data_IF_220474505551
#
_entry.id   IF_220474505551
#
_cell.length_a   1.000
_cell.length_b   1.000
_cell.length_c   1.000
_cell.angle_alpha   90.00
_cell.angle_beta   90.00
_cell.angle_gamma   90.00
#
_symmetry.space_group_name_H-M   'P 1'
#
loop_
_entity.id
_entity.type
_entity.pdbx_description
1 polymer ?
#
# COMPACT_ATOMS: atom_id res chain seq x y z
N UNK A 1 14.89 30.94 -3.82
CA UNK A 1 14.65 30.17 -2.90
C UNK A 1 12.84 30.26 -3.45
N UNK A 2 12.46 28.95 -2.97
CA UNK A 2 11.16 28.12 -3.51
C UNK A 2 9.87 28.99 -2.45
N UNK A 3 8.89 29.24 -3.19
CA UNK A 3 7.93 29.32 -2.65
C UNK A 3 7.31 28.14 -1.73
N UNK A 4 7.51 26.78 -2.31
CA UNK A 4 6.68 25.93 -1.67
C UNK A 4 7.55 24.84 -2.30
N UNK A 5 8.16 24.04 -1.03
CA UNK A 5 8.79 22.85 -1.27
C UNK A 5 7.51 21.43 -1.24
N UNK A 6 7.59 20.27 -2.55
CA UNK A 6 6.86 18.94 -1.83
C UNK A 6 7.58 18.09 -1.51
N UNK A 7 7.50 17.01 -0.44
CA UNK A 7 7.56 16.12 0.43
C UNK A 7 6.90 15.28 0.47
N UNK A 8 7.51 13.95 -0.29
CA UNK A 8 6.54 12.57 -0.83
C UNK A 8 6.88 11.57 0.41
N UNK A 9 5.81 11.30 1.31
CA UNK A 9 6.72 10.28 1.76
C UNK A 9 5.71 9.26 2.57
N UNK A 10 5.59 8.04 3.06
CA UNK A 10 4.55 7.13 3.54
C UNK A 10 4.36 7.06 5.03
N UNK A 11 5.53 7.57 5.54
CA UNK A 11 5.40 8.19 7.36
C UNK A 11 4.85 7.40 7.66
N UNK A 12 5.59 5.82 8.11
CA UNK A 12 4.67 4.87 8.61
C UNK A 12 5.77 4.15 9.96
N UNK A 13 6.21 4.86 10.66
CA UNK A 13 5.75 5.89 11.53
C UNK A 13 6.62 6.83 10.49
N UNK A 14 6.05 8.34 11.48
CA UNK A 14 7.03 9.44 11.02
C UNK A 14 8.13 9.23 12.24
N UNK A 15 9.47 9.76 11.65
CA UNK A 15 10.49 9.18 12.44
C UNK A 15 11.48 10.43 12.70
N UNK A 16 12.57 10.69 13.52
CA UNK A 16 13.28 12.12 13.57
C UNK A 16 14.01 12.10 12.01
N UNK A 17 14.22 11.31 11.32
CA UNK A 17 14.92 11.92 10.07
C UNK A 17 13.48 12.61 9.05
N UNK A 18 12.62 12.34 9.40
CA UNK A 18 11.53 12.96 8.86
C UNK A 18 11.50 13.95 9.32
N UNK A 19 11.19 14.37 10.54
CA UNK A 19 10.97 15.82 10.71
C UNK A 19 12.11 16.93 11.10
N UNK A 20 13.64 15.84 10.64
CA UNK A 20 14.63 16.66 10.29
C UNK A 20 14.71 17.05 9.07
N UNK A 21 14.20 16.41 8.01
CA UNK A 21 13.52 16.83 6.46
C UNK A 21 12.46 17.93 5.96
N UNK A 22 11.62 17.92 7.06
CA UNK A 22 10.59 18.79 7.32
C UNK A 22 11.43 20.09 7.55
N UNK A 23 12.09 20.05 8.63
CA UNK A 23 12.85 21.36 9.04
C UNK A 23 13.68 21.84 8.41
N UNK A 24 14.22 20.78 7.01
CA UNK A 24 15.34 21.09 6.18
C UNK A 24 14.81 22.16 5.26
N UNK A 25 13.40 21.63 4.66
CA UNK A 25 12.59 22.30 4.02
C UNK A 25 12.01 23.57 3.94
N UNK A 26 11.40 23.52 5.33
CA UNK A 26 10.85 25.19 5.98
C UNK A 26 11.90 25.67 6.12
N UNK A 27 13.27 25.40 6.07
CA UNK A 27 14.43 26.28 6.01
C UNK A 27 14.94 26.56 4.68
N UNK A 28 14.08 26.34 3.48
CA UNK A 28 14.81 26.76 1.87
C UNK A 28 13.27 27.17 1.39
N UNK A 29 12.32 27.13 2.08
CA UNK A 29 10.59 27.81 1.16
C UNK A 29 9.90 27.68 2.50
N UNK A 30 9.00 28.86 1.66
CA UNK A 30 8.23 29.74 2.42
C UNK A 30 6.62 28.68 3.06
N UNK A 31 7.06 27.54 2.50
CA UNK A 31 5.73 26.39 2.77
C UNK A 31 6.10 25.45 2.76
N UNK A 32 5.92 24.04 3.09
CA UNK A 32 5.87 23.04 2.89
C UNK A 32 4.44 21.89 2.09
N UNK A 33 4.53 21.45 1.56
CA UNK A 33 3.38 20.44 0.69
C UNK A 33 3.87 19.30 1.20
N UNK A 34 3.13 18.27 2.41
CA UNK A 34 3.52 16.81 2.75
C UNK A 34 2.84 16.14 2.61
N UNK A 35 2.96 15.22 1.22
CA UNK A 35 1.87 14.45 0.53
C UNK A 35 2.52 13.33 0.93
N UNK A 36 1.23 12.58 2.06
CA UNK A 36 1.32 11.11 2.65
C UNK A 36 0.88 9.87 1.74
N UNK A 37 1.50 9.08 1.49
CA UNK A 37 1.35 8.24 0.41
C UNK A 37 0.33 7.26 1.03
N UNK A 38 0.04 6.07 0.11
CA UNK A 38 -0.80 5.15 0.39
C UNK A 38 -1.65 5.42 1.52
N UNK A 39 -2.46 6.37 1.13
CA UNK A 39 -3.59 6.86 1.85
C UNK A 39 -4.84 6.17 2.14
N UNK A 40 -5.80 5.60 1.47
CA UNK A 40 -6.47 4.49 1.40
C UNK A 40 -6.14 3.34 1.35
N UNK A 41 -5.05 3.18 1.01
CA UNK A 41 -4.64 1.40 1.82
C UNK A 41 -5.30 0.92 3.19
N UNK A 42 -6.13 -0.36 3.52
CA UNK A 42 -6.29 -0.58 4.31
C UNK A 42 -5.04 -1.25 5.20
N UNK A 43 -5.32 -1.39 6.45
CA UNK A 43 -4.31 -1.94 7.58
C UNK A 43 -3.39 -2.97 7.27
N UNK A 44 -2.41 -2.79 7.13
CA UNK A 44 -1.40 -4.17 7.03
C UNK A 44 -0.17 -3.67 7.88
N UNK A 45 1.09 -4.59 8.20
CA UNK A 45 2.02 -4.82 8.70
C UNK A 45 3.06 -3.87 7.56
N UNK A 46 2.62 -3.56 6.73
CA UNK A 46 3.58 -2.46 5.70
C UNK A 46 2.92 -0.90 6.03
N UNK A 47 1.30 -1.14 5.94
CA UNK A 47 1.09 0.52 6.56
C UNK A 47 -0.10 0.56 7.50
N UNK A 48 0.51 0.33 8.62
CA UNK A 48 -0.60 0.18 9.78
C UNK A 48 -1.30 1.20 10.05
N UNK A 49 -1.01 2.13 10.04
CA UNK A 49 -1.74 3.36 10.36
C UNK A 49 -2.39 4.14 9.31
N UNK A 50 -3.40 4.74 9.74
CA UNK A 50 -4.09 5.48 8.54
C UNK A 50 -3.72 6.91 8.37
N UNK A 51 -3.83 7.26 7.15
CA UNK A 51 -4.43 9.09 7.07
C UNK A 51 -4.07 9.58 8.05
N UNK A 52 -5.87 9.52 8.46
CA UNK A 52 -6.04 10.64 9.54
C UNK A 52 -4.57 10.29 10.63
N UNK A 53 -4.50 9.07 11.47
CA UNK A 53 -3.39 8.87 12.61
C UNK A 53 -2.20 9.40 12.13
N UNK A 54 -1.64 9.51 10.81
CA UNK A 54 -0.35 9.74 10.59
C UNK A 54 -0.01 11.13 10.18
N UNK A 55 -1.38 12.33 9.92
CA UNK A 55 -1.38 13.30 9.94
C UNK A 55 -1.13 13.72 11.95
N UNK A 56 -2.03 13.10 12.24
CA UNK A 56 -2.13 13.71 13.75
C UNK A 56 -0.41 13.21 14.31
N UNK A 57 0.02 12.34 14.14
CA UNK A 57 1.48 12.05 14.39
C UNK A 57 2.18 13.32 13.95
N UNK A 58 2.20 13.30 12.74
CA UNK A 58 3.58 14.39 11.84
C UNK A 58 3.05 16.08 12.76
N UNK A 59 1.57 16.33 12.89
CA UNK A 59 1.28 17.64 13.20
C UNK A 59 1.62 17.41 14.69
N UNK A 60 1.64 16.27 15.38
CA UNK A 60 1.95 16.56 17.02
C UNK A 60 3.84 16.58 17.19
N UNK A 61 4.13 16.29 16.02
CA UNK A 61 5.78 16.31 16.08
C UNK A 61 6.17 17.74 15.44
N UNK A 62 5.45 18.90 15.05
CA UNK A 62 5.35 19.99 14.92
C UNK A 62 5.12 20.94 15.63
N UNK A 63 6.15 21.91 15.49
CA UNK A 63 5.33 23.29 16.28
C UNK A 63 4.81 24.34 15.64
N UNK A 64 4.12 25.48 16.48
CA UNK A 64 2.97 26.05 16.21
C UNK A 64 3.71 26.71 14.92
N UNK A 65 4.61 27.18 14.60
CA UNK A 65 5.23 27.82 13.04
C UNK A 65 5.45 26.68 11.70
N UNK A 66 6.07 25.67 12.30
CA UNK A 66 6.09 24.43 11.41
C UNK A 66 4.63 24.13 10.93
N UNK A 67 3.67 23.94 11.66
CA UNK A 67 2.42 23.62 11.59
C UNK A 67 1.89 24.22 10.34
N UNK A 68 1.82 25.55 11.08
CA UNK A 68 1.18 26.67 9.84
C UNK A 68 1.54 27.16 8.36
N UNK A 69 2.79 26.35 8.65
CA UNK A 69 3.52 26.61 6.79
C UNK A 69 3.60 25.09 6.67
N UNK A 70 3.15 24.17 7.01
CA UNK A 70 3.08 22.48 6.06
C UNK A 70 1.55 22.18 5.82
N UNK A 71 1.04 22.01 4.57
CA UNK A 71 0.23 21.50 3.93
C UNK A 71 0.34 20.00 3.65
N UNK A 72 -0.77 19.14 4.72
CA UNK A 72 -0.63 17.88 4.75
C UNK A 72 -1.44 17.46 3.94
N UNK A 73 -1.57 16.69 3.04
CA UNK A 73 -2.45 15.92 1.56
C UNK A 73 -2.33 14.37 1.59
N UNK A 74 -2.96 13.79 1.45
CA UNK A 74 -3.31 12.33 1.37
C UNK A 74 -2.84 11.89 -0.34
N UNK A 75 -2.43 10.80 -0.38
CA UNK A 75 -1.62 10.83 -1.85
C UNK A 75 -1.89 9.46 -1.94
N UNK A 76 -2.89 8.84 -3.27
CA UNK A 76 -3.02 7.31 -3.30
C UNK A 76 -2.51 6.99 -4.37
N UNK A 77 -2.00 5.90 -3.75
CA UNK A 77 -1.03 4.43 -4.80
C UNK A 77 -1.69 4.60 -6.16
N UNK A 78 -0.94 4.26 -7.12
CA UNK A 78 -1.55 3.69 -8.70
C UNK A 78 -0.05 2.96 -9.04
N UNK A 79 0.05 1.49 -8.38
CA UNK A 79 1.11 1.07 -8.83
C UNK A 79 1.65 0.69 -10.33
N UNK A 80 0.72 0.43 -11.19
CA UNK A 80 1.05 0.06 -12.40
C UNK A 80 1.10 1.16 -13.70
N UNK A 81 0.88 2.75 -13.38
CA UNK A 81 0.75 3.82 -14.05
C UNK A 81 1.03 4.84 -13.59
N UNK A 82 2.70 4.97 -13.45
CA UNK A 82 3.36 6.08 -13.02
C UNK A 82 2.81 7.64 -13.80
N UNK A 83 2.56 7.67 -14.86
CA UNK A 83 1.65 8.59 -15.61
C UNK A 83 0.16 9.42 -14.44
N UNK A 84 -0.52 8.34 -14.11
CA UNK A 84 -1.59 8.55 -13.53
C UNK A 84 -1.38 8.97 -11.69
N UNK A 85 -0.23 8.50 -11.72
CA UNK A 85 0.49 9.03 -9.82
C UNK A 85 0.55 10.08 -9.99
N UNK A 86 2.05 10.39 -11.03
CA UNK A 86 2.46 11.98 -11.54
C UNK A 86 1.10 12.85 -11.84
N UNK A 87 -0.01 12.69 -12.69
CA UNK A 87 -0.76 13.73 -12.54
C UNK A 87 -1.41 14.31 -11.05
N UNK A 88 -1.80 13.04 -10.36
CA UNK A 88 -2.22 13.23 -9.31
C UNK A 88 -1.33 14.00 -8.20
N UNK A 89 -0.44 13.55 -8.05
CA UNK A 89 0.75 14.70 -7.61
C UNK A 89 0.40 16.18 -8.00
N UNK A 90 0.57 16.47 -9.10
CA UNK A 90 0.48 17.89 -9.24
C UNK A 90 -0.82 18.29 -9.66
N UNK A 91 -1.94 17.77 -9.62
CA UNK A 91 -2.72 18.13 -8.96
C UNK A 91 -3.58 18.15 -7.70
N UNK A 92 -3.14 17.67 -6.96
CA UNK A 92 -2.90 17.70 -5.57
C UNK A 92 -2.14 19.31 -5.02
N UNK A 93 -0.78 19.52 -5.65
CA UNK A 93 -0.11 20.27 -5.49
C UNK A 93 -0.81 21.74 -5.95
N UNK A 94 -1.22 21.76 -7.16
CA UNK A 94 -2.26 23.06 -7.67
C UNK A 94 -3.15 23.21 -7.11
N UNK A 95 -3.92 22.14 -6.11
CA UNK A 95 -5.25 22.91 -5.60
C UNK A 95 -4.65 23.29 -3.59
N UNK A 96 -3.67 23.22 -3.93
CA UNK A 96 -2.99 23.79 -2.61
C UNK A 96 -2.48 25.04 -2.64
N UNK A 97 -2.31 25.25 -4.21
CA UNK A 97 -1.54 27.02 -4.61
C UNK A 97 -3.11 27.62 -4.56
N UNK A 98 -3.82 26.44 -5.37
CA UNK A 98 -5.39 28.05 -5.87
C UNK A 98 -5.61 27.96 -4.23
N UNK A 99 -5.99 27.06 -3.33
CA UNK A 99 -6.19 27.42 -1.64
C UNK A 99 -5.67 28.76 -1.09
N UNK A 100 -3.96 28.60 -1.40
CA UNK A 100 -3.37 29.96 -0.66
C UNK A 100 -3.41 31.64 -1.77
N UNK A 101 -4.20 31.21 -2.89
CA UNK A 101 -4.21 32.29 -3.59
C UNK A 101 -2.72 32.56 -4.29
N UNK A 102 -2.07 31.44 -4.47
CA UNK A 102 -1.03 31.49 -5.10
C UNK A 102 -0.49 30.56 -6.77
N UNK A 103 -1.62 30.72 -7.66
CA UNK A 103 -1.15 29.44 -8.34
C UNK A 103 0.16 29.62 -9.31
N UNK A 104 0.81 30.99 -9.25
CA UNK A 104 2.17 30.98 -10.01
C UNK A 104 3.14 30.75 -8.93
N UNK A 105 3.06 30.06 -7.77
CA UNK A 105 4.19 29.74 -7.23
C UNK A 105 5.60 29.00 -7.40
N UNK A 106 6.93 29.44 -7.05
CA UNK A 106 7.65 28.45 -7.58
C UNK A 106 7.60 27.32 -6.74
N UNK A 107 7.63 26.48 -7.39
CA UNK A 107 7.55 24.90 -6.82
C UNK A 107 8.69 24.06 -7.27
N UNK A 108 9.28 23.18 -5.99
CA UNK A 108 10.39 22.43 -5.77
C UNK A 108 9.90 21.27 -4.87
N UNK A 109 10.31 20.09 -5.97
CA UNK A 109 10.25 18.80 -5.02
C UNK A 109 11.34 18.13 -4.30
N UNK A 110 11.31 18.04 -2.82
CA UNK A 110 11.97 18.15 -1.74
C UNK A 110 12.31 16.45 -1.71
N UNK A 111 13.50 16.11 -1.57
CA UNK A 111 13.74 14.68 -1.09
C UNK A 111 14.83 14.16 -1.14
N UNK A 112 15.41 13.11 -0.43
CA UNK A 112 16.58 12.06 -0.49
C UNK A 112 16.64 11.00 -1.64
N UNK A 113 17.72 11.08 -2.45
CA UNK A 113 17.38 10.03 -3.38
C UNK A 113 18.28 8.78 -3.06
N UNK A 114 17.46 7.59 -2.84
CA UNK A 114 18.00 6.85 -2.15
C UNK A 114 18.02 5.40 -2.68
N UNK A 115 17.39 5.28 -3.68
CA UNK A 115 17.44 3.99 -4.43
C UNK A 115 16.41 3.95 -5.27
N UNK A 116 16.50 2.98 -5.47
CA UNK A 116 15.00 3.10 -7.42
C UNK A 116 14.34 3.46 -7.30
N UNK A 117 13.79 3.62 -5.98
CA UNK A 117 11.88 3.56 -5.54
C UNK A 117 12.00 5.39 -5.57
N UNK A 118 12.97 5.89 -5.59
CA UNK A 118 13.30 7.68 -5.67
C UNK A 118 12.76 8.27 -6.84
N UNK A 119 12.43 7.32 -7.78
CA UNK A 119 12.23 7.48 -9.71
C UNK A 119 11.22 8.54 -9.42
N UNK A 120 10.46 8.72 -8.50
CA UNK A 120 9.25 9.31 -8.46
C UNK A 120 10.10 11.31 -8.40
N UNK A 121 11.67 11.22 -8.30
CA UNK A 121 11.91 13.01 -8.07
C UNK A 121 12.46 13.28 -8.89
N UNK A 122 12.03 12.52 -10.44
CA UNK A 122 11.64 12.96 -11.37
C UNK A 122 10.76 13.58 -12.88
N UNK A 123 10.05 12.46 -12.06
CA UNK A 123 8.34 12.36 -13.18
C UNK A 123 7.87 14.00 -13.45
N UNK A 124 8.35 14.70 -12.71
CA UNK A 124 7.51 16.10 -12.59
C UNK A 124 9.09 17.26 -12.88
N UNK A 125 9.03 17.24 -14.60
CA UNK A 125 10.25 17.92 -14.72
C UNK A 125 10.13 19.33 -14.83
N UNK A 126 8.90 19.83 -14.67
CA UNK A 126 8.74 21.31 -14.23
C UNK A 126 9.01 21.93 -13.03
N UNK A 127 9.57 20.62 -11.80
CA UNK A 127 9.87 21.37 -10.59
C UNK A 127 11.12 21.18 -10.45
N UNK A 128 11.94 22.60 -9.59
CA UNK A 128 13.24 21.72 -9.33
C UNK A 128 13.72 20.83 -8.11
N UNK A 129 14.43 20.01 -8.69
CA UNK A 129 14.64 19.02 -7.62
C UNK A 129 15.89 19.66 -6.30
N UNK A 130 15.24 19.61 -5.02
CA UNK A 130 15.91 20.20 -4.01
C UNK A 130 16.70 18.57 -3.36
N UNK A 131 17.27 18.50 -3.66
CA UNK A 131 18.21 17.36 -3.08
C UNK A 131 18.70 17.34 -1.23
N UNK A 132 18.31 16.50 -0.66
CA UNK A 132 19.07 16.39 1.04
C UNK A 132 19.73 15.52 1.62
N UNK A 133 20.42 15.15 2.29
CA UNK A 133 21.69 14.21 2.52
C UNK A 133 20.84 13.36 3.76
N UNK A 134 20.93 12.03 3.63
CA UNK A 134 20.47 10.87 4.27
C UNK A 134 21.68 10.95 5.65
N UNK A 135 21.54 11.94 6.51
CA UNK A 135 22.81 11.80 7.12
C UNK A 135 22.67 10.73 8.55
N UNK A 136 21.08 10.18 8.70
CA UNK A 136 20.92 9.62 10.00
C UNK A 136 20.56 8.09 9.57
N UNK A 137 20.49 7.45 8.72
CA UNK A 137 20.29 6.25 8.07
C UNK A 137 18.55 5.84 8.79
N UNK A 138 18.16 6.62 9.32
CA UNK A 138 17.06 6.04 10.25
C UNK A 138 15.61 5.27 8.99
N UNK A 139 15.09 4.57 9.16
CA UNK A 139 14.41 3.79 8.21
C UNK A 139 13.44 3.27 8.77
N UNK A 140 11.81 3.77 8.75
CA UNK A 140 10.60 3.29 9.13
C UNK A 140 10.15 1.93 9.24
N UNK A 141 11.11 0.75 7.96
CA UNK A 141 10.77 -0.70 8.38
C UNK A 141 11.41 -1.15 9.35
N UNK A 142 12.56 -0.96 10.14
CA UNK A 142 13.85 -1.86 11.19
C UNK A 142 12.22 -1.08 12.57
N UNK A 143 12.08 -0.27 12.54
CA UNK A 143 10.69 0.61 13.42
C UNK A 143 9.96 -0.29 13.42
N UNK A 144 9.22 -0.62 12.53
CA UNK A 144 7.81 -1.05 12.47
C UNK A 144 8.10 -2.54 12.78
N UNK A 145 8.78 -3.01 12.03
CA UNK A 145 9.54 -4.67 12.75
C UNK A 145 9.54 -5.08 14.25
N UNK A 146 10.84 -4.19 14.78
CA UNK A 146 10.54 -4.14 16.18
C UNK A 146 9.27 -3.66 17.20
N UNK A 147 9.03 -2.89 16.65
CA UNK A 147 6.98 -2.73 17.26
C UNK A 147 6.11 -3.70 17.23
N UNK A 148 6.25 -4.14 16.12
CA UNK A 148 5.10 -5.22 16.08
C UNK A 148 5.25 -6.97 16.24
N UNK A 149 6.53 -6.78 16.56
CA UNK A 149 7.60 -8.44 16.86
C UNK A 149 7.45 -8.42 18.21
N UNK A 150 7.58 -7.33 18.85
CA UNK A 150 8.04 -7.10 20.44
C UNK A 150 7.17 -8.16 20.85
N UNK A 151 7.82 -8.93 22.16
CA UNK A 151 7.27 -9.86 22.99
C UNK A 151 5.88 -9.41 23.79
N UNK A 152 4.75 -9.88 23.82
CA UNK A 152 3.78 -8.72 24.83
C UNK A 152 4.45 -9.06 26.32
N UNK A 153 4.05 -8.03 26.85
CA UNK A 153 4.32 -7.62 28.21
C UNK A 153 6.02 -6.94 28.22
N UNK A 154 6.61 -7.01 27.30
CA UNK A 154 7.89 -5.89 26.88
C UNK A 154 7.15 -4.35 26.71
N UNK A 155 8.59 -3.78 27.46
CA UNK A 155 8.08 -2.01 27.13
C UNK A 155 9.33 -1.76 26.11
N UNK A 156 8.12 -1.45 25.61
CA UNK A 156 8.29 -0.72 23.87
C UNK A 156 8.90 0.67 24.05
N UNK A 157 10.35 0.71 23.47
CA UNK A 157 10.87 2.58 23.52
C UNK A 157 11.62 2.85 21.87
N UNK A 158 11.58 3.80 21.22
CA UNK A 158 12.32 4.22 20.20
C UNK A 158 12.46 5.13 20.43
N UNK A 159 14.17 5.48 20.53
CA UNK A 159 14.91 6.51 20.49
C UNK A 159 14.37 7.56 18.71
N UNK A 160 14.22 6.85 17.81
CA UNK A 160 14.43 7.23 16.96
C UNK A 160 13.14 7.87 16.04
N UNK A 161 11.72 8.24 17.37
CA UNK A 161 10.76 8.59 17.16
C UNK A 161 10.75 9.78 18.10
N UNK A 162 10.25 10.91 17.06
CA UNK A 162 9.64 12.57 17.93
C UNK A 162 8.70 11.76 19.37
N UNK A 163 8.99 12.68 20.64
CA UNK A 163 8.42 11.95 21.56
C UNK A 163 6.62 11.85 21.56
N UNK A 164 5.82 12.87 20.49
CA UNK A 164 4.76 13.08 20.67
C UNK A 164 4.56 11.40 19.50
N UNK A 165 4.96 10.61 18.88
CA UNK A 165 5.01 10.29 17.51
C UNK A 165 5.40 8.90 18.65
N UNK A 166 6.02 8.88 19.31
CA UNK A 166 5.99 7.70 20.28
C UNK A 166 4.93 7.02 21.58
N UNK A 167 4.51 8.39 21.89
CA UNK A 167 3.42 8.64 22.53
C UNK A 167 1.96 8.34 22.01
N UNK A 168 1.92 8.58 20.59
CA UNK A 168 0.55 7.99 19.93
C UNK A 168 0.98 6.20 19.86
N UNK A 169 2.11 5.84 19.09
CA UNK A 169 2.14 4.68 19.21
C UNK A 169 2.40 3.86 20.75
N UNK A 170 2.46 4.27 21.87
CA UNK A 170 2.05 3.60 23.10
C UNK A 170 0.77 3.11 22.98
N UNK A 171 -0.09 4.60 22.51
CA UNK A 171 -1.65 4.77 22.74
C UNK A 171 -2.14 2.99 21.67
N UNK A 172 -1.30 3.55 20.54
CA UNK A 172 -2.43 2.34 19.41
C UNK A 172 -2.27 0.91 19.90
N UNK A 173 -0.99 0.98 21.03
CA UNK A 173 -0.67 -0.54 21.20
C UNK A 173 -1.90 -0.99 22.14
N UNK A 174 -2.85 -0.61 22.51
CA UNK A 174 -4.25 -0.98 23.22
C UNK A 174 -5.18 -1.08 22.62
N UNK A 175 -4.66 -1.06 21.27
CA UNK A 175 -6.07 -1.30 20.20
C UNK A 175 -6.52 -2.72 19.45
N UNK A 176 -7.34 -2.81 18.69
CA UNK A 176 -7.53 -4.01 18.35
C UNK A 176 -6.98 -3.91 16.93
N UNK A 177 -7.00 -2.58 16.42
CA UNK A 177 -6.25 -2.59 15.29
C UNK A 177 -4.66 -2.98 15.54
N UNK A 178 -3.88 -2.78 16.66
CA UNK A 178 -2.64 -2.92 16.77
C UNK A 178 -2.54 -4.60 17.05
N UNK A 179 -3.67 -5.08 17.43
CA UNK A 179 -3.89 -6.65 17.97
C UNK A 179 -3.69 -7.44 16.16
N UNK A 180 -4.44 -6.88 15.32
CA UNK A 180 -4.57 -7.59 14.15
C UNK A 180 -3.73 -7.29 12.99
N UNK A 181 -2.85 -6.40 13.18
CA UNK A 181 -1.61 -6.46 11.94
C UNK A 181 -0.37 -6.86 13.59
N UNK A 182 -0.46 -6.67 14.22
CA UNK A 182 0.87 -7.38 14.78
C UNK A 182 0.71 -8.92 14.24
N UNK A 183 -0.47 -10.19 14.45
CA UNK A 183 -0.75 -11.09 14.27
C UNK A 183 -0.35 -11.30 12.86
N UNK A 184 -0.52 -10.52 11.49
CA UNK A 184 -0.32 -10.34 10.45
C UNK A 184 1.03 -10.08 10.51
N UNK A 185 2.23 -9.39 11.26
CA UNK A 185 3.28 -8.77 11.33
C UNK A 185 4.14 -10.21 11.49
N UNK A 186 3.74 -11.29 12.87
CA UNK A 186 4.15 -12.44 12.84
C UNK A 186 3.96 -13.73 12.11
N UNK A 187 2.39 -13.50 11.35
CA UNK A 187 2.69 -14.45 10.14
C UNK A 187 3.70 -14.23 9.13
N UNK A 188 3.56 -13.10 8.60
CA UNK A 188 4.70 -12.80 7.35
C UNK A 188 5.86 -12.96 8.21
N UNK A 189 6.28 -12.98 9.18
CA UNK A 189 7.53 -12.88 9.91
C UNK A 189 8.05 -14.53 9.62
N UNK A 190 7.29 -15.26 10.36
CA UNK A 190 6.65 -16.52 10.56
C UNK A 190 7.14 -17.46 9.11
N UNK A 191 6.20 -16.89 8.07
CA UNK A 191 6.41 -17.17 6.78
C UNK A 191 7.81 -17.11 5.93
N UNK A 192 8.29 -16.10 6.03
CA UNK A 192 9.65 -15.45 5.47
C UNK A 192 10.47 -16.40 6.02
N UNK A 193 10.67 -16.73 7.46
CA UNK A 193 11.84 -17.93 7.66
C UNK A 193 11.59 -18.87 8.02
N UNK A 194 10.43 -19.38 7.33
CA UNK A 194 10.09 -21.08 6.48
C UNK A 194 10.92 -20.98 5.68
N UNK A 195 11.11 -20.27 5.09
CA UNK A 195 12.19 -20.05 3.86
C UNK A 195 13.82 -19.58 4.27
N UNK A 196 14.13 -19.76 4.87
CA UNK A 196 15.54 -18.64 5.20
C UNK A 196 16.83 -19.78 4.94
N UNK A 197 16.17 -21.23 5.22
CA UNK A 197 16.90 -22.47 4.77
C UNK A 197 17.29 -22.57 2.96
N UNK A 198 16.29 -21.73 1.95
CA UNK A 198 16.90 -21.83 0.87
C UNK A 198 17.78 -21.25 0.42
N UNK A 199 18.52 -21.79 -0.72
CA UNK A 199 20.19 -20.77 -1.19
C UNK A 199 19.64 -20.15 -1.73
N UNK A 200 18.50 -19.42 -2.31
CA UNK A 200 17.99 -18.16 -3.11
C UNK A 200 16.79 -18.08 -2.32
N UNK A 201 16.78 -16.18 -2.18
CA UNK A 201 15.11 -16.08 -2.01
C UNK A 201 14.20 -16.47 -2.97
N UNK A 202 12.98 -17.37 -2.39
CA UNK A 202 12.16 -17.80 -3.62
C UNK A 202 11.52 -16.67 -4.23
N UNK A 203 10.91 -17.00 -5.73
CA UNK A 203 10.10 -15.77 -6.46
C UNK A 203 8.65 -17.21 -6.26
N UNK A 204 7.73 -16.91 -5.76
CA UNK A 204 6.47 -17.02 -5.64
C UNK A 204 5.31 -17.15 -7.25
N UNK A 205 5.12 -18.09 -7.48
CA UNK A 205 3.99 -18.21 -8.83
C UNK A 205 2.92 -18.30 -8.14
N UNK A 206 1.59 -17.08 -8.39
CA UNK A 206 0.19 -17.18 -8.20
C UNK A 206 -0.57 -17.19 -9.14
N UNK A 207 -2.20 -17.35 -9.22
CA UNK A 207 -3.06 -17.20 -10.18
C UNK A 207 -4.28 -16.66 -9.39
N UNK A 208 -4.67 -15.32 -10.08
CA UNK A 208 -6.07 -14.71 -9.97
C UNK A 208 -7.27 -14.92 -10.80
N UNK A 209 -8.21 -15.06 -10.90
CA UNK A 209 -9.60 -15.05 -11.35
C UNK A 209 -10.14 -13.78 -11.58
N UNK A 210 -10.22 -12.59 -12.29
CA UNK A 210 -10.72 -11.91 -12.53
C UNK A 210 -12.11 -12.38 -13.49
N UNK A 211 -13.09 -12.26 -12.65
CA UNK A 211 -14.27 -12.94 -13.07
C UNK A 211 -15.40 -11.73 -13.22
N UNK A 212 -15.65 -11.61 -14.17
CA UNK A 212 -16.87 -10.27 -14.65
C UNK A 212 -17.83 -10.77 -15.18
N UNK A 213 -18.89 -10.21 -14.35
CA UNK A 213 -20.57 -10.72 -14.93
C UNK A 213 -21.32 -9.25 -14.69
N UNK A 214 -21.82 -8.68 -15.86
CA UNK A 214 -22.51 -7.14 -16.33
C UNK A 214 -21.60 -6.59 -15.37
N UNK A 215 -22.42 -5.93 -14.30
CA UNK A 215 -21.64 -4.75 -13.68
C UNK A 215 -20.94 -4.96 -12.65
N UNK A 216 -20.47 -6.43 -12.36
CA UNK A 216 -20.02 -6.80 -11.21
C UNK A 216 -18.75 -7.90 -11.10
N UNK A 217 -17.83 -8.05 -9.97
CA UNK A 217 -16.71 -8.70 -10.42
C UNK A 217 -17.16 -9.70 -9.36
N UNK A 218 -16.42 -10.92 -9.30
CA UNK A 218 -16.72 -11.99 -8.50
C UNK A 218 -15.31 -12.19 -7.46
N UNK A 219 -15.68 -11.62 -5.89
CA UNK A 219 -14.11 -11.67 -4.89
C UNK A 219 -14.57 -12.51 -3.97
N UNK A 220 -13.70 -12.82 -3.26
CA UNK A 220 -13.58 -14.17 -1.92
C UNK A 220 -13.43 -12.83 -0.59
N UNK A 221 -13.75 -12.78 0.59
CA UNK A 221 -13.21 -12.08 1.39
C UNK A 221 -12.48 -13.73 2.08
N UNK A 222 -11.09 -13.26 2.32
CA UNK A 222 -9.82 -13.95 2.74
C UNK A 222 -10.06 -14.19 4.29
N UNK A 223 -10.00 -15.84 4.82
CA UNK A 223 -10.37 -16.50 5.91
C UNK A 223 -9.26 -16.43 6.96
N UNK A 224 -7.73 -16.34 5.78
CA UNK A 224 -6.28 -16.19 6.87
C UNK A 224 -5.55 -14.84 6.38
N UNK A 225 -4.55 -15.08 7.13
CA UNK A 225 -3.51 -14.41 7.05
C UNK A 225 -2.36 -14.23 5.66
N UNK A 226 -1.86 -13.47 5.20
CA UNK A 226 -2.17 -12.43 5.52
C UNK A 226 -3.46 -11.32 4.92
N UNK A 227 -4.20 -10.61 5.43
CA UNK A 227 -5.12 -9.79 4.72
C UNK A 227 -6.28 -10.11 5.43
N UNK A 228 -6.36 -10.89 6.56
CA UNK A 228 -7.42 -11.54 7.09
C UNK A 228 -9.14 -10.35 6.84
N UNK A 229 -10.02 -11.26 6.66
CA UNK A 229 -11.34 -10.14 5.84
C UNK A 229 -11.34 -8.78 5.03
N UNK A 230 -10.21 -9.01 4.29
CA UNK A 230 -10.37 -8.32 3.37
C UNK A 230 -10.67 -9.34 2.21
N UNK A 231 -11.02 -8.50 1.09
CA UNK A 231 -11.29 -9.05 -0.32
C UNK A 231 -10.32 -9.13 -1.26
N UNK A 232 -10.36 -10.19 -1.88
CA UNK A 232 -9.39 -10.58 -2.98
C UNK A 232 -10.36 -11.37 -4.43
N UNK A 233 -9.30 -11.35 -5.40
CA UNK A 233 -10.24 -12.16 -6.77
C UNK A 233 -9.66 -13.92 -5.72
N UNK A 234 -10.27 -14.31 -6.70
CA UNK A 234 -10.18 -15.98 -6.28
C UNK A 234 -8.68 -16.46 -6.97
N UNK A 235 -8.05 -16.89 -5.78
CA UNK A 235 -6.68 -17.36 -6.63
C UNK A 235 -5.77 -17.51 -5.19
N UNK A 236 -4.61 -18.68 -5.56
CA UNK A 236 -3.50 -19.27 -5.18
C UNK A 236 -2.39 -19.86 -5.54
N UNK A 237 -1.78 -20.26 -4.96
CA UNK A 237 -0.51 -20.37 -5.48
C UNK A 237 -0.08 -22.17 -6.51
N UNK A 238 0.39 -21.84 -7.32
CA UNK A 238 1.01 -22.78 -8.64
C UNK A 238 1.41 -23.81 -8.14
N UNK A 239 0.49 -25.01 -8.28
CA UNK A 239 1.15 -26.62 -7.58
C UNK A 239 1.72 -26.85 -9.18
N UNK A 240 2.82 -27.61 -8.61
CA UNK A 240 4.06 -28.21 -9.44
C UNK A 240 3.90 -29.11 -10.72
N UNK A 241 2.90 -29.65 -10.53
CA UNK A 241 1.90 -30.57 -11.31
C UNK A 241 0.85 -30.36 -12.35
N UNK A 242 0.78 -28.87 -12.06
CA UNK A 242 -0.38 -27.86 -12.90
C UNK A 242 0.25 -27.08 -13.88
N UNK A 243 -0.98 -26.25 -14.95
CA UNK A 243 -0.38 -25.53 -16.13
C UNK A 243 -1.09 -24.26 -15.17
N UNK A 244 -0.82 -22.42 -15.17
CA UNK A 244 -1.16 -21.76 -15.29
C UNK A 244 -2.92 -21.55 -15.26
N UNK A 245 -3.27 -21.56 -16.17
CA UNK A 245 -4.80 -22.03 -16.60
C UNK A 245 -5.87 -22.81 -15.70
N UNK A 246 -5.41 -24.04 -15.33
CA UNK A 246 -5.77 -25.45 -14.71
C UNK A 246 -5.33 -24.43 -13.27
N UNK A 247 -4.47 -24.54 -12.27
CA UNK A 247 -4.60 -23.45 -11.34
C UNK A 247 -5.51 -22.56 -11.22
N UNK A 248 -5.56 -21.77 -12.26
CA UNK A 248 -6.52 -20.47 -12.07
C UNK A 248 -8.41 -21.75 -12.03
N UNK A 249 -8.48 -22.16 -12.58
CA UNK A 249 -9.80 -23.05 -12.99
C UNK A 249 -10.14 -23.89 -11.84
N UNK A 250 -8.92 -24.11 -11.16
CA UNK A 250 -8.95 -25.38 -9.58
C UNK A 250 -8.90 -23.90 -8.55
N UNK A 251 -8.83 -22.83 -8.46
CA UNK A 251 -8.77 -21.95 -7.24
C UNK A 251 -9.79 -21.99 -7.60
N UNK A 252 -10.63 -21.20 -8.74
CA UNK A 252 -11.83 -20.43 -8.95
C UNK A 252 -12.86 -21.27 -7.91
N UNK A 253 -12.41 -22.86 -8.59
CA UNK A 253 -13.65 -24.00 -8.26
C UNK A 253 -13.60 -23.95 -6.67
N UNK A 254 -12.42 -24.47 -5.68
CA UNK A 254 -11.97 -24.76 -4.58
C UNK A 254 -12.41 -23.07 -3.92
N UNK A 255 -12.33 -21.97 -3.88
CA UNK A 255 -12.66 -20.76 -3.26
C UNK A 255 -14.41 -20.56 -3.38
N UNK A 256 -14.92 -20.58 -4.82
CA UNK A 256 -16.22 -20.21 -4.75
C UNK A 256 -17.43 -21.31 -5.23
N UNK A 257 -16.97 -22.48 -5.74
CA UNK A 257 -17.68 -23.60 -5.99
C UNK A 257 -18.34 -23.31 -7.76
N UNK A 258 -17.57 -21.96 -8.38
CA UNK A 258 -17.68 -21.75 -9.75
C UNK A 258 -17.21 -22.69 -11.01
N UNK A 259 -17.35 -23.14 -11.46
CA UNK A 259 -16.73 -24.25 -12.61
C UNK A 259 -17.04 -23.69 -13.80
N UNK A 260 -15.50 -23.24 -14.79
CA UNK A 260 -15.99 -22.87 -15.69
C UNK A 260 -15.08 -23.84 -16.74
N UNK A 261 -15.18 -23.68 -18.20
CA UNK A 261 -14.12 -24.33 -19.05
C UNK A 261 -13.09 -23.73 -19.23
N UNK A 262 -11.81 -24.01 -19.95
CA UNK A 262 -10.89 -23.41 -20.47
C UNK A 262 -10.90 -22.35 -21.25
N UNK A 263 -11.26 -22.30 -22.29
CA UNK A 263 -11.82 -21.56 -23.28
C UNK A 263 -12.70 -19.91 -22.69
N UNK A 264 -13.66 -20.14 -21.67
CA UNK A 264 -13.94 -19.03 -21.09
C UNK A 264 -12.47 -18.16 -20.09
N UNK A 265 -11.25 -18.29 -20.25
CA UNK A 265 -10.07 -17.39 -20.19
C UNK A 265 -9.85 -16.83 -21.53
N UNK A 266 -10.21 -15.31 -21.47
CA UNK A 266 -10.22 -14.78 -22.74
C UNK A 266 -8.65 -13.87 -22.54
N UNK A 267 -7.96 -13.46 -21.22
CA UNK A 267 -6.89 -12.44 -21.36
C UNK A 267 -6.14 -13.44 -20.30
N UNK A 268 -4.94 -12.77 -20.26
CA UNK A 268 -4.14 -13.26 -19.20
C UNK A 268 -3.21 -11.88 -19.21
N UNK A 269 -3.10 -11.06 -18.05
CA UNK A 269 -2.17 -10.35 -17.42
C UNK A 269 -1.26 -10.97 -16.48
N UNK A 270 0.02 -10.06 -16.83
CA UNK A 270 0.61 -10.74 -15.50
C UNK A 270 1.62 -9.62 -14.45
N UNK A 271 0.84 -9.61 -13.53
CA UNK A 271 1.27 -8.56 -12.29
C UNK A 271 2.94 -9.04 -11.93
N UNK A 272 3.63 -8.55 -11.55
CA UNK A 272 5.03 -8.52 -11.52
C UNK A 272 5.96 -7.37 -10.19
N UNK A 273 5.38 -6.85 -9.72
CA UNK A 273 5.62 -5.17 -8.98
C UNK A 273 6.66 -6.04 -7.83
N UNK A 274 8.43 -5.80 -7.57
CA UNK A 274 8.94 -6.30 -6.81
C UNK A 274 8.48 -6.66 -5.34
N UNK A 275 7.06 -5.83 -4.82
CA UNK A 275 6.72 -5.52 -3.55
C UNK A 275 5.56 -5.31 -3.38
N UNK A 276 4.75 -5.93 -4.76
CA UNK A 276 3.33 -6.52 -4.06
C UNK A 276 2.64 -7.10 -3.41
N UNK A 277 3.14 -8.40 -2.74
CA UNK A 277 2.67 -8.68 -1.54
C UNK A 277 3.99 -9.01 -0.44
N UNK A 278 3.60 -8.64 0.67
CA UNK A 278 3.97 -8.47 1.84
C UNK A 278 5.29 -10.18 2.38
N UNK A 279 4.58 -11.11 1.83
CA UNK A 279 5.07 -12.29 2.13
C UNK A 279 6.71 -12.31 1.14
N UNK A 280 6.65 -11.92 0.14
CA UNK A 280 7.75 -12.28 -0.33
C UNK A 280 8.01 -11.59 -2.19
N UNK A 281 8.59 -11.97 -2.67
CA UNK A 281 8.86 -11.85 -4.19
C UNK A 281 7.48 -13.06 -4.92
N UNK A 282 6.13 -11.92 -5.26
CA UNK A 282 5.51 -13.34 -5.93
C UNK A 282 5.02 -12.19 -6.97
N UNK A 283 4.65 -13.10 -8.29
CA UNK A 283 4.20 -13.13 -9.52
C UNK A 283 2.74 -13.58 -9.80
N UNK A 284 2.01 -12.51 -10.04
CA UNK A 284 0.79 -13.44 -10.04
C UNK A 284 0.13 -13.32 -11.69
N UNK A 285 -0.58 -14.72 -12.27
CA UNK A 285 -0.68 -14.51 -13.54
C UNK A 285 -2.22 -14.15 -13.57
N UNK A 286 -2.81 -13.16 -13.51
CA UNK A 286 -4.39 -13.13 -13.95
C UNK A 286 -5.16 -12.93 -15.03
N UNK A 287 -6.36 -14.42 -14.91
CA UNK A 287 -6.92 -14.42 -15.69
C UNK A 287 -7.72 -13.63 -15.66
N UNK A 288 -8.37 -12.98 -17.14
CA UNK A 288 -9.70 -12.15 -17.10
C UNK A 288 -10.65 -13.12 -18.08
N UNK A 289 -11.72 -13.01 -17.52
CA UNK A 289 -13.34 -14.23 -17.84
C UNK A 289 -14.47 -13.02 -17.87
N UNK A 290 -15.21 -13.18 -18.80
CA UNK A 290 -16.74 -12.30 -18.31
C UNK A 290 -17.43 -13.60 -19.07
N UNK A 291 -18.28 -12.99 -18.22
CA UNK A 291 -19.84 -13.96 -18.31
C UNK A 291 -21.30 -13.37 -18.51
N UNK A 292 -21.61 -14.08 -19.50
CA UNK A 292 -22.76 -13.53 -19.76
C UNK A 292 -23.95 -13.59 -19.07
N UNK A 293 -25.24 -13.34 -19.23
CA UNK A 293 -26.41 -13.32 -18.34
C UNK A 293 -26.19 -13.15 -16.78
N UNK A 294 -26.81 -13.42 -15.73
CA UNK A 294 -26.89 -13.23 -14.91
C UNK A 294 -26.08 -13.93 -14.37
N UNK A 295 -25.60 -13.14 -12.35
CA UNK A 295 -24.03 -13.87 -11.98
C UNK A 295 -24.99 -14.79 -11.58
N UNK A 296 -24.07 -15.81 -11.46
CA UNK A 296 -24.01 -17.61 -11.31
C UNK A 296 -24.14 -17.64 -9.52
N UNK A 297 -24.87 -18.27 -9.25
CA UNK A 297 -24.49 -18.83 -7.84
C UNK A 297 -23.22 -18.74 -7.36
N UNK A 298 -22.75 -18.47 -5.86
CA UNK A 298 -21.40 -18.42 -5.91
C UNK A 298 -21.18 -19.20 -3.63
N UNK A 299 -20.43 -20.02 -3.38
CA UNK A 299 -20.44 -19.98 -2.38
C UNK A 299 -19.22 -19.84 -1.32
N UNK A 300 -18.60 -19.20 -0.27
CA UNK A 300 -17.43 -19.16 -0.19
C UNK A 300 -17.09 -20.86 0.46
N UNK A 301 -16.15 -21.14 0.02
CA UNK A 301 -15.38 -22.53 0.81
C UNK A 301 -13.68 -22.29 0.38
N UNK A 302 -12.43 -23.74 1.04
CA UNK A 302 -11.71 -23.75 1.43
C UNK A 302 -11.31 -22.70 2.09
N UNK A 303 -10.35 -21.82 1.74
CA UNK A 303 -9.35 -20.71 2.37
C UNK A 303 -10.30 -19.16 2.67
N UNK A 304 -11.39 -19.41 1.65
CA UNK A 304 -12.64 -18.29 1.19
C UNK A 304 -13.45 -18.35 2.21
N UNK A 305 -13.58 -17.19 3.34
CA UNK A 305 -14.56 -17.32 4.41
C UNK A 305 -16.15 -16.74 3.93
N UNK A 306 -15.86 -16.14 2.75
CA UNK A 306 -17.46 -16.04 1.98
C UNK A 306 -16.82 -16.12 0.38
N UNK A 307 -17.60 -15.92 -1.08
CA UNK A 307 -17.64 -15.80 -1.88
C UNK A 307 -18.70 -15.21 -2.52
N UNK A 308 -18.82 -13.90 -2.75
CA UNK A 308 -19.80 -13.06 -4.06
C UNK A 308 -19.79 -12.12 -4.51
N UNK A 309 -20.52 -11.62 -5.61
CA UNK A 309 -20.55 -10.82 -6.44
C UNK A 309 -20.61 -9.39 -5.87
N UNK A 310 -19.45 -8.43 -6.39
CA UNK A 310 -19.12 -7.20 -5.91
C UNK A 310 -19.70 -6.34 -6.49
N UNK A 311 -20.90 -5.24 -6.75
CA UNK A 311 -20.73 -4.47 -7.82
C UNK A 311 -19.69 -3.80 -7.78
N UNK A 312 -19.25 -2.89 -9.13
CA UNK A 312 -18.17 -2.53 -9.57
C UNK A 312 -18.26 -1.31 -9.08
N UNK A 313 -18.92 -0.40 -8.90
CA UNK A 313 -19.89 1.06 -8.68
C UNK A 313 -19.17 0.80 -6.89
N UNK A 314 -19.37 -0.42 -6.28
CA UNK A 314 -18.71 -0.56 -4.51
C UNK A 314 -17.64 -1.11 -4.50
N UNK A 315 -16.65 -1.19 -5.60
CA UNK A 315 -15.26 -0.85 -5.47
C UNK A 315 -14.31 0.04 -4.67
N UNK A 316 -13.76 -0.33 -3.24
CA UNK A 316 -12.81 0.37 -2.52
C UNK A 316 -11.72 -0.22 -2.35
N UNK A 317 -10.69 0.68 -2.01
CA UNK A 317 -9.31 0.79 -2.05
C UNK A 317 -9.07 0.14 -0.44
N UNK A 318 -9.95 0.76 0.20
CA UNK A 318 -9.41 0.31 1.28
C UNK A 318 -10.00 -0.99 1.84
N UNK A 319 -11.02 -1.72 1.48
CA UNK A 319 -11.26 -3.64 1.70
C UNK A 319 -10.56 -4.30 1.10
N UNK A 320 -9.36 -3.88 0.36
CA UNK A 320 -8.81 -5.15 -0.79
C UNK A 320 -7.90 -5.34 -0.02
N UNK A 321 -7.10 -6.44 0.03
CA UNK A 321 -5.77 -7.11 0.08
C UNK A 321 -5.07 -6.73 -0.87
N UNK A 322 -3.56 -6.73 -0.58
CA UNK A 322 -2.47 -6.08 -1.34
C UNK A 322 -2.67 -5.23 -2.83
N UNK A 323 -2.51 -5.93 -4.50
CA UNK A 323 -2.50 -4.73 -5.39
C UNK A 323 -4.06 -5.25 -6.20
N UNK A 324 -4.90 -6.01 -5.48
CA UNK A 324 -6.33 -6.92 -6.21
C UNK A 324 -6.80 -5.63 -7.11
N UNK A 325 -7.37 -4.26 -5.87
CA UNK A 325 -8.04 -3.28 -6.70
C UNK A 325 -7.32 -2.76 -7.52
N UNK A 326 -7.21 -2.44 -7.95
CA UNK A 326 -5.81 -2.22 -8.50
C UNK A 326 -6.12 -2.85 -9.93
N UNK A 327 -5.42 -4.17 -9.81
CA UNK A 327 -5.75 -5.25 -11.11
C UNK A 327 -7.03 -5.22 -11.74
N UNK A 328 -8.32 -5.47 -10.65
CA UNK A 328 -9.72 -5.26 -11.09
C UNK A 328 -9.89 -3.63 -11.89
N UNK A 329 -8.95 -2.55 -11.26
CA UNK A 329 -9.41 -1.49 -12.00
C UNK A 329 -8.73 -1.38 -13.31
N UNK A 330 -7.93 -1.83 -13.57
CA UNK A 330 -6.88 -1.69 -14.71
C UNK A 330 -7.08 -3.13 -15.77
N UNK A 331 -8.02 -3.95 -15.45
CA UNK A 331 -8.51 -5.00 -16.43
C UNK A 331 -9.98 -5.33 -16.98
N UNK A 332 -10.67 -4.36 -16.10
CA UNK A 332 -12.25 -4.31 -15.98
C UNK A 332 -12.70 -3.65 -17.69
#
# INVERSE_FOLDING_TARGET
MHDYLVFIGRFQPFHNAHLRMVRSALARAGRLILLVGTADAPRSSRNPWTFAEREAMIRAALDADENARTDIRPLHDDPYHDERWTAQVEATVAAVLAAHGTPAARVGLFGHEKDASSFYLRLSPQWDYVSEADTDGISATPIRRRYFLLPDGEAWDEPQLPPAVAAALRDFRTTDAYRAVAAEARYVADYKQSWAAAPYPPIFVTVDALVLCREHVLVVKRGGQPGYGLLALPGGFLNPDENLRDACLRELREETGLQLPRDAIRRVFTADKPDRSAIGRVITHLHIIHLDGEPPAVKGMDDAAAAFWLPLADLRRDRFHDDHYYLIQDNR
#
